data_IF_964933467913
#
_entry.id   IF_964933467913
#
_cell.length_a   1.000
_cell.length_b   1.000
_cell.length_c   1.000
_cell.angle_alpha   90.00
_cell.angle_beta   90.00
_cell.angle_gamma   90.00
#
_symmetry.space_group_name_H-M   'P 1'
#
loop_
_entity.id
_entity.type
_entity.pdbx_description
1 polymer ?
#
# COMPACT_ATOMS: atom_id res chain seq x y z
N UNK A 1 0.45 -8.08 -3.74
CA UNK A 1 1.69 -7.95 -3.89
C UNK A 1 1.84 -9.18 -2.71
N UNK A 2 1.03 -9.36 -1.92
CA UNK A 2 1.08 -10.59 -0.76
C UNK A 2 1.29 -11.43 -1.10
N UNK A 3 0.59 -12.09 -1.81
CA UNK A 3 0.37 -13.41 -2.76
C UNK A 3 1.86 -14.08 -2.75
N UNK A 4 2.33 -13.09 -3.22
CA UNK A 4 4.01 -13.35 -3.72
C UNK A 4 4.76 -13.54 -2.98
N UNK A 5 5.04 -12.69 -2.05
CA UNK A 5 5.52 -12.40 -0.85
C UNK A 5 5.86 -13.45 0.13
N UNK A 6 4.42 -13.62 0.51
CA UNK A 6 3.90 -14.42 1.47
C UNK A 6 2.48 -14.90 1.64
N UNK A 7 2.39 -16.29 0.93
CA UNK A 7 0.88 -16.83 0.85
C UNK A 7 -0.29 -17.10 1.54
N UNK A 8 0.91 -17.64 2.95
CA UNK A 8 -0.29 -18.00 4.58
C UNK A 8 -0.72 -16.60 5.06
N UNK A 9 0.30 -15.25 4.87
CA UNK A 9 0.04 -14.05 5.31
C UNK A 9 -1.25 -13.43 4.47
N UNK A 10 -1.25 -13.96 2.82
CA UNK A 10 -2.46 -13.46 2.08
C UNK A 10 -3.18 -14.57 2.43
N UNK A 11 -3.53 -15.27 2.62
CA UNK A 11 -4.36 -16.39 3.37
C UNK A 11 -4.80 -16.07 4.43
N UNK A 12 -4.61 -15.74 5.54
CA UNK A 12 -4.98 -15.39 6.91
C UNK A 12 -5.19 -14.23 6.80
N UNK A 13 -5.02 -12.89 5.66
CA UNK A 13 -5.76 -11.81 5.65
C UNK A 13 -7.25 -11.74 5.07
N UNK A 14 -7.31 -12.37 3.92
CA UNK A 14 -8.64 -12.42 2.79
C UNK A 14 -9.22 -13.36 2.70
N UNK A 15 -8.63 -15.04 3.42
CA UNK A 15 -9.71 -15.63 3.61
C UNK A 15 -10.56 -16.02 5.52
N UNK A 16 -9.29 -15.41 6.35
CA UNK A 16 -9.36 -15.68 7.19
C UNK A 16 -9.66 -13.88 8.44
N UNK A 17 -9.74 -12.99 7.37
CA UNK A 17 -9.98 -11.39 7.65
C UNK A 17 -9.14 -10.98 8.56
N UNK A 18 -7.57 -11.48 9.74
CA UNK A 18 -6.91 -11.73 10.50
C UNK A 18 -6.18 -10.42 9.58
N UNK A 19 -6.35 -9.08 10.24
CA UNK A 19 -6.13 -7.58 10.34
C UNK A 19 -4.93 -7.42 10.55
N UNK A 20 -3.59 -7.33 10.49
CA UNK A 20 -2.28 -6.40 11.00
C UNK A 20 -2.94 -5.09 11.03
N UNK A 21 -2.57 -4.32 12.17
CA UNK A 21 -2.71 -2.96 12.32
C UNK A 21 -1.47 -2.35 11.46
N UNK A 22 -1.83 -0.96 10.86
CA UNK A 22 -0.90 -0.25 10.53
C UNK A 22 0.21 0.26 11.78
N UNK A 23 1.54 -0.32 11.35
CA UNK A 23 2.23 0.32 11.77
C UNK A 23 2.64 2.26 11.54
N UNK A 24 2.97 2.32 12.43
CA UNK A 24 3.19 4.01 13.20
C UNK A 24 3.82 5.14 11.25
N UNK A 25 5.15 4.22 10.80
CA UNK A 25 5.75 4.51 9.35
C UNK A 25 4.31 4.22 8.35
N UNK A 26 3.80 3.46 7.98
CA UNK A 26 2.21 3.45 7.60
C UNK A 26 1.64 4.50 7.61
N UNK A 27 1.20 4.93 9.11
CA UNK A 27 0.37 6.05 9.32
C UNK A 27 0.66 7.26 8.85
N UNK A 28 2.33 7.26 8.85
CA UNK A 28 2.78 8.63 8.38
C UNK A 28 2.44 9.28 7.10
N UNK A 29 2.79 8.13 6.09
CA UNK A 29 2.29 8.08 4.75
C UNK A 29 1.01 8.20 4.07
N UNK A 30 0.20 7.52 5.50
CA UNK A 30 -1.51 8.11 4.89
C UNK A 30 -1.74 9.45 5.19
N UNK A 31 -1.14 9.71 6.49
CA UNK A 31 -1.33 10.85 6.65
C UNK A 31 -1.02 12.27 5.75
N UNK A 32 0.41 11.91 4.99
CA UNK A 32 1.06 12.80 4.41
C UNK A 32 0.18 12.97 2.89
N UNK A 33 -0.30 12.12 2.62
CA UNK A 33 -1.30 12.07 1.57
C UNK A 33 -2.79 12.29 1.40
N UNK A 34 -3.11 12.26 2.96
CA UNK A 34 -4.54 13.14 3.40
C UNK A 34 -4.40 14.50 3.32
N UNK A 35 -3.07 15.24 3.38
CA UNK A 35 -2.93 16.27 4.12
C UNK A 35 -2.69 16.86 2.70
N UNK A 36 -2.21 16.07 1.73
CA UNK A 36 -1.59 16.81 0.35
C UNK A 36 -2.63 16.84 -0.48
N UNK A 37 -3.91 16.06 -0.15
CA UNK A 37 -4.97 15.73 -0.99
C UNK A 37 -6.00 16.93 -0.47
N UNK A 38 -5.59 17.50 0.49
CA UNK A 38 -6.58 18.46 1.59
C UNK A 38 -6.04 19.39 0.99
N UNK A 39 -4.58 20.36 0.54
CA UNK A 39 -4.80 21.11 0.11
C UNK A 39 -4.81 21.30 -1.15
N UNK A 40 -5.65 20.49 -2.30
CA UNK A 40 -5.79 20.84 -3.69
C UNK A 40 -7.57 21.07 -3.58
N UNK A 41 -7.54 20.84 -2.29
CA UNK A 41 -9.47 21.32 -1.96
C UNK A 41 -9.31 22.87 -1.48
N UNK A 42 -8.15 23.22 -0.26
CA UNK A 42 -8.15 24.28 0.28
C UNK A 42 -7.10 25.36 -0.38
N UNK A 43 -6.33 24.59 -0.72
CA UNK A 43 -4.94 25.49 -1.69
C UNK A 43 -3.69 26.03 -0.32
N UNK A 44 -3.96 24.95 0.72
CA UNK A 44 -2.80 25.26 1.66
C UNK A 44 -2.43 23.87 2.42
N UNK A 45 -1.00 23.56 2.42
CA UNK A 45 -0.83 22.42 2.99
C UNK A 45 -1.04 22.61 4.51
N UNK A 46 -1.73 21.94 5.01
CA UNK A 46 -1.67 21.98 6.78
C UNK A 46 -1.03 21.27 7.34
N UNK A 47 0.07 22.04 7.92
CA UNK A 47 0.86 20.99 9.17
C UNK A 47 0.56 20.87 10.30
N UNK A 48 -0.60 21.25 11.00
CA UNK A 48 -1.14 21.11 12.17
C UNK A 48 -2.08 19.97 11.74
N UNK A 49 -2.11 19.81 10.44
CA UNK A 49 -3.34 18.75 10.75
C UNK A 49 -2.83 16.85 10.46
N UNK A 50 -1.54 17.18 9.95
CA UNK A 50 -0.62 16.19 10.21
C UNK A 50 -0.73 15.51 11.29
N UNK A 51 0.20 16.33 12.09
CA UNK A 51 -0.01 15.75 13.79
C UNK A 51 -1.41 15.35 14.31
N UNK A 52 -2.50 16.04 14.40
CA UNK A 52 -3.75 15.21 14.89
C UNK A 52 -4.22 14.34 13.85
N UNK A 53 -4.38 13.84 12.82
CA UNK A 53 -4.90 13.11 11.99
C UNK A 53 -3.80 11.62 12.26
N UNK A 54 -2.21 11.89 12.66
CA UNK A 54 -1.65 10.94 13.28
C UNK A 54 -1.68 10.42 14.09
N UNK A 55 -1.98 11.15 14.95
CA UNK A 55 -2.10 10.67 16.66
C UNK A 55 -3.98 10.17 16.54
N UNK A 56 -5.24 10.51 15.83
CA UNK A 56 -6.19 9.79 16.01
C UNK A 56 -5.87 8.21 15.07
N UNK A 57 -5.45 9.03 14.22
CA UNK A 57 -5.25 7.03 13.24
C UNK A 57 -4.31 6.31 14.40
N UNK A 58 -3.17 6.47 15.31
CA UNK A 58 -2.56 5.79 15.55
C UNK A 58 -3.30 5.56 17.05
N UNK A 59 -4.17 6.13 17.30
CA UNK A 59 -5.04 5.77 18.41
C UNK A 59 -6.13 4.54 17.70
N UNK A 60 -6.93 5.37 16.54
CA UNK A 60 -7.68 4.10 15.94
C UNK A 60 -7.05 2.82 15.84
N UNK A 61 -5.96 2.81 15.34
CA UNK A 61 -5.19 1.55 15.32
C UNK A 61 -4.29 0.77 16.14
N UNK A 62 -4.90 1.17 17.32
CA UNK A 62 -4.94 0.59 19.07
C UNK A 62 -3.31 0.57 18.71
N UNK A 63 -2.09 1.73 18.70
CA UNK A 63 -1.15 1.45 18.62
C UNK A 63 -0.74 2.39 20.36
N UNK A 64 -0.17 1.70 20.93
CA UNK A 64 0.57 2.60 21.85
C UNK A 64 1.24 3.84 21.73
N UNK A 65 0.76 4.69 21.83
CA UNK A 65 0.82 6.05 21.63
C UNK A 65 2.49 6.37 22.51
N UNK A 66 2.69 5.61 23.85
CA UNK A 66 4.61 5.52 24.15
C UNK A 66 5.17 5.08 23.66
N UNK A 67 4.76 4.43 22.73
CA UNK A 67 6.06 3.49 22.11
C UNK A 67 7.17 4.72 21.47
N UNK A 68 8.37 4.17 21.67
CA UNK A 68 9.24 5.32 21.14
C UNK A 68 9.16 5.49 18.89
N UNK A 69 8.64 4.17 18.35
CA UNK A 69 8.59 4.50 17.20
C UNK A 69 7.40 5.70 16.89
N UNK A 70 6.42 5.81 17.27
CA UNK A 70 5.65 6.25 17.30
C UNK A 70 5.99 7.78 17.48
N UNK A 71 6.59 8.19 18.60
CA UNK A 71 7.41 9.37 18.53
C UNK A 71 8.53 9.99 17.72
N UNK A 72 9.48 8.98 16.54
CA UNK A 72 10.07 8.78 16.15
C UNK A 72 9.48 9.75 15.13
N UNK A 73 8.25 8.85 14.57
CA UNK A 73 7.65 9.20 13.31
C UNK A 73 6.71 10.58 13.49
N UNK A 74 5.99 10.28 14.50
CA UNK A 74 5.65 12.40 14.69
C UNK A 74 6.21 13.05 14.39
N UNK A 75 8.25 13.03 15.43
CA UNK A 75 8.98 13.71 14.59
C UNK A 75 9.42 14.04 13.33
N UNK A 76 9.07 13.47 12.59
CA UNK A 76 9.07 13.61 11.07
C UNK A 76 7.96 14.05 10.28
N UNK A 77 7.16 13.95 10.40
CA UNK A 77 5.75 14.42 9.99
C UNK A 77 6.37 15.54 9.09
N UNK A 78 6.26 16.77 9.91
CA UNK A 78 6.78 17.83 9.61
C UNK A 78 7.63 18.24 8.34
N UNK A 79 9.05 17.57 8.58
CA UNK A 79 9.98 17.51 8.04
C UNK A 79 9.61 16.67 6.16
N UNK A 80 8.74 15.78 6.14
CA UNK A 80 8.09 14.91 5.33
C UNK A 80 7.19 16.13 4.05
N UNK A 81 6.72 16.65 5.25
CA UNK A 81 5.62 17.62 4.56
C UNK A 81 6.15 19.07 4.23
N UNK A 82 6.95 19.35 4.38
CA UNK A 82 8.06 20.71 4.10
C UNK A 82 8.71 19.86 2.29
N UNK A 83 9.02 18.63 2.44
CA UNK A 83 9.41 18.12 1.42
C UNK A 83 8.16 18.29 0.25
N UNK A 84 7.20 17.50 0.77
CA UNK A 84 6.09 17.17 -0.12
C UNK A 84 5.52 18.64 -0.92
N UNK A 85 5.30 19.83 0.36
CA UNK A 85 4.85 20.69 0.06
C UNK A 85 5.01 21.52 -1.03
N UNK A 86 6.53 21.58 -1.17
CA UNK A 86 7.58 22.31 -1.67
C UNK A 86 7.77 21.65 -3.39
N UNK A 87 7.18 20.31 -3.47
CA UNK A 87 8.20 19.72 -4.43
C UNK A 87 6.98 18.93 -4.99
N UNK A 88 5.83 18.46 -4.49
CA UNK A 88 4.71 17.72 -5.32
C UNK A 88 3.97 18.32 -5.76
N UNK A 89 4.60 18.48 -7.15
CA UNK A 89 4.16 19.85 -8.36
C UNK A 89 3.24 19.47 -9.62
N UNK A 90 2.16 18.84 -9.14
CA UNK A 90 0.79 18.26 -9.97
C UNK A 90 0.01 19.37 -10.04
N UNK A 91 -0.97 19.63 -11.27
CA UNK A 91 -1.99 20.35 -11.28
C UNK A 91 -3.09 19.84 -11.42
N UNK A 92 -4.57 20.31 -11.27
CA UNK A 92 -5.73 19.56 -11.87
C UNK A 92 -5.65 18.20 -11.23
N UNK A 93 -5.97 17.66 -9.84
CA UNK A 93 -6.32 16.64 -9.23
C UNK A 93 -7.61 16.43 -10.05
N UNK A 94 -8.18 15.14 -10.20
CA UNK A 94 -9.11 14.83 -10.46
C UNK A 94 -9.84 14.21 -9.54
N UNK A 95 -9.04 12.93 -9.33
CA UNK A 95 -9.57 12.46 -8.05
C UNK A 95 -8.43 11.91 -6.91
N UNK A 96 -9.03 11.61 -5.45
CA UNK A 96 -7.98 10.98 -4.51
C UNK A 96 -8.28 9.75 -3.97
N UNK A 97 -7.38 8.53 -4.01
CA UNK A 97 -7.91 7.49 -3.60
C UNK A 97 -9.17 6.60 -4.50
N UNK A 98 -9.14 6.69 -5.30
CA UNK A 98 -10.25 6.47 -6.58
C UNK A 98 -10.19 4.66 -6.86
N UNK A 99 -10.52 4.01 -6.45
CA UNK A 99 -11.27 2.56 -6.73
C UNK A 99 -11.15 2.34 -8.08
N UNK A 100 -10.12 1.76 -8.63
CA UNK A 100 -9.77 1.25 -10.04
C UNK A 100 -10.20 -0.47 -10.35
N UNK A 101 -10.71 -0.94 -11.08
CA UNK A 101 -11.30 -2.33 -11.45
C UNK A 101 -10.21 -2.75 -12.69
N UNK A 102 -9.74 -3.86 -12.86
CA UNK A 102 -9.30 -4.04 -13.94
C UNK A 102 -9.37 -5.70 -14.08
N UNK A 103 -10.72 -5.88 -15.16
CA UNK A 103 -10.48 -7.28 -15.60
C UNK A 103 -10.11 -8.29 -16.42
N UNK A 104 -9.61 -8.81 -16.10
CA UNK A 104 -8.95 -9.98 -17.04
C UNK A 104 -9.76 -11.29 -17.82
N UNK A 105 -9.78 -10.97 -19.05
CA UNK A 105 -10.46 -12.28 -19.43
C UNK A 105 -10.46 -13.42 -18.77
N UNK A 106 -11.33 -14.47 -18.66
CA UNK A 106 -11.18 -15.92 -17.96
C UNK A 106 -11.20 -15.83 -16.32
N UNK A 107 -11.34 -14.33 -15.81
CA UNK A 107 -11.66 -14.11 -14.84
C UNK A 107 -12.62 -13.92 -13.93
N UNK A 108 -13.14 -14.64 -13.56
CA UNK A 108 -14.67 -14.59 -12.40
C UNK A 108 -14.90 -13.23 -11.71
N UNK A 109 -13.39 -12.47 -11.36
CA UNK A 109 -13.95 -10.83 -10.78
C UNK A 109 -12.61 -10.20 -10.94
N UNK A 110 -12.84 -9.11 -10.86
CA UNK A 110 -11.84 -7.74 -11.46
C UNK A 110 -10.77 -8.04 -10.59
N UNK A 111 -9.17 -7.36 -10.88
CA UNK A 111 -8.60 -6.85 -9.81
C UNK A 111 -8.64 -5.14 -9.72
N UNK A 112 -9.00 -5.17 -8.16
CA UNK A 112 -8.86 -4.19 -7.66
C UNK A 112 -7.61 -3.50 -7.14
N UNK A 113 -7.83 -1.95 -7.44
CA UNK A 113 -7.02 -1.21 -7.34
C UNK A 113 -7.34 0.21 -6.37
N UNK A 114 -6.31 1.09 -5.21
CA UNK A 114 -6.38 2.03 -5.17
C UNK A 114 -5.40 3.13 -5.73
N UNK A 115 -5.82 3.97 -6.44
CA UNK A 115 -4.76 5.27 -7.15
C UNK A 115 -5.31 5.87 -6.31
N UNK A 116 -3.65 6.67 -5.39
CA UNK A 116 -3.33 7.83 -4.39
C UNK A 116 -4.17 8.83 -4.87
N UNK A 117 -3.44 9.81 -6.35
CA UNK A 117 -3.29 10.97 -7.19
C UNK A 117 -3.70 10.69 -7.77
N UNK A 118 -5.04 10.86 -9.05
CA UNK A 118 -5.16 10.71 -10.34
C UNK A 118 -5.51 12.50 -10.96
N UNK A 119 -4.59 12.99 -11.58
CA UNK A 119 -4.71 14.08 -12.16
C UNK A 119 -4.81 13.86 -14.10
N UNK A 120 -5.77 14.56 -14.62
CA UNK A 120 -6.48 14.75 -16.10
C UNK A 120 -4.90 13.98 -17.12
N UNK A 121 -3.54 14.02 -17.15
CA UNK A 121 -2.73 12.71 -17.96
C UNK A 121 -1.52 12.14 -17.29
N UNK A 122 -1.68 11.82 -15.84
CA UNK A 122 -1.00 11.55 -14.76
C UNK A 122 -1.64 10.73 -13.78
N UNK A 123 -1.26 9.40 -13.47
CA UNK A 123 -1.36 8.96 -12.40
C UNK A 123 0.13 8.73 -10.92
N UNK A 124 -0.14 9.30 -9.88
CA UNK A 124 0.81 9.44 -9.06
C UNK A 124 0.85 8.74 -7.99
N UNK A 125 1.44 7.80 -7.79
CA UNK A 125 1.70 6.97 -6.25
C UNK A 125 2.53 7.97 -5.37
N UNK A 126 2.22 8.40 -4.25
CA UNK A 126 2.98 9.09 -3.31
C UNK A 126 3.33 7.66 -2.39
N UNK A 127 5.02 8.17 -2.06
CA UNK A 127 5.68 6.96 -0.88
C UNK A 127 6.28 7.72 -0.04
N UNK A 128 6.66 7.73 1.38
CA UNK A 128 7.08 8.65 2.51
C UNK A 128 8.16 7.15 3.04
N UNK A 129 9.60 7.27 2.75
CA UNK A 129 10.69 6.91 3.29
C UNK A 129 11.90 7.60 4.05
N UNK A 130 12.40 6.81 5.13
CA UNK A 130 13.74 7.26 5.85
C UNK A 130 14.77 7.43 4.95
N UNK A 131 14.72 6.50 3.76
CA UNK A 131 16.06 6.53 3.09
C UNK A 131 15.36 6.56 1.60
N UNK A 132 16.00 7.02 0.58
CA UNK A 132 15.98 7.53 -0.63
C UNK A 132 16.04 6.09 -0.87
N UNK A 133 15.31 5.57 -1.78
CA UNK A 133 15.37 4.39 -3.17
C UNK A 133 15.97 4.38 -3.99
N UNK A 134 17.24 3.69 -4.29
CA UNK A 134 18.04 3.70 -5.79
C UNK A 134 16.74 3.46 -6.68
N UNK A 135 15.90 2.59 -6.62
CA UNK A 135 14.82 2.09 -7.73
C UNK A 135 13.87 1.80 -6.93
N UNK A 136 12.15 1.58 -7.76
CA UNK A 136 11.17 1.08 -7.27
C UNK A 136 11.26 -0.36 -7.12
N UNK A 137 10.79 -0.68 -6.73
CA UNK A 137 10.55 -2.22 -6.33
C UNK A 137 9.35 -2.81 -7.32
N UNK A 138 9.67 -4.43 -7.21
CA UNK A 138 9.17 -5.20 -8.24
C UNK A 138 7.09 -5.00 -7.80
N UNK A 139 7.62 -4.82 -6.92
CA UNK A 139 5.85 -4.73 -6.12
C UNK A 139 5.20 -3.13 -6.26
N UNK A 140 5.87 -1.93 -6.69
CA UNK A 140 5.55 -1.22 -7.11
C UNK A 140 5.36 -0.75 -8.27
N UNK A 141 6.27 -1.46 -9.17
CA UNK A 141 6.12 -1.51 -10.56
C UNK A 141 4.83 -2.43 -10.62
N UNK A 142 4.34 -3.35 -10.34
CA UNK A 142 2.84 -4.02 -10.30
C UNK A 142 1.76 -3.25 -10.06
N UNK A 143 1.94 -2.40 -8.92
CA UNK A 143 1.43 -1.65 -8.72
C UNK A 143 0.70 -0.36 -9.32
N UNK A 144 1.93 0.03 -9.97
CA UNK A 144 1.82 0.82 -11.10
C UNK A 144 1.17 0.25 -12.63
N UNK A 145 1.47 -0.92 -12.90
CA UNK A 145 0.85 -1.45 -13.76
C UNK A 145 -0.59 -1.89 -13.91
N UNK A 146 -1.03 -2.19 -13.06
CA UNK A 146 -2.67 -2.03 -12.64
C UNK A 146 -3.30 -0.86 -12.65
N UNK A 147 -2.23 0.02 -12.15
CA UNK A 147 -3.10 1.47 -12.69
C UNK A 147 -2.99 2.21 -14.29
N UNK A 148 -2.11 1.72 -14.97
CA UNK A 148 -2.00 2.10 -16.07
C UNK A 148 -2.78 0.95 -17.06
N UNK A 149 -3.10 -0.14 -16.60
CA UNK A 149 -4.22 -1.08 -17.44
C UNK A 149 -5.94 -0.37 -17.15
N UNK A 150 -5.90 0.42 -16.37
CA UNK A 150 -6.99 1.30 -16.08
C UNK A 150 -7.30 2.38 -16.56
N UNK A 151 -6.38 2.90 -16.63
CA UNK A 151 -6.40 4.20 -17.01
C UNK A 151 -4.50 4.37 -18.47
N UNK A 152 -4.87 3.40 -19.72
CA UNK A 152 -3.73 3.26 -20.47
C UNK A 152 -3.47 4.39 -21.17
N UNK A 153 -3.67 5.71 -21.07
CA UNK A 153 -3.17 6.90 -21.89
C UNK A 153 -2.85 8.32 -20.57
N UNK A 154 -3.00 7.87 -19.40
CA UNK A 154 -1.77 8.64 -18.00
C UNK A 154 -0.47 7.99 -18.31
N UNK A 155 0.30 8.84 -18.04
CA UNK A 155 1.69 8.13 -17.14
C UNK A 155 1.44 8.10 -15.91
N UNK A 156 2.36 7.12 -15.64
CA UNK A 156 2.40 6.79 -13.87
C UNK A 156 3.78 7.03 -13.29
N UNK A 157 4.08 8.14 -12.57
CA UNK A 157 4.74 8.39 -11.59
C UNK A 157 5.24 8.13 -9.84
N UNK A 158 5.80 7.20 -9.83
CA UNK A 158 6.54 7.17 -8.10
C UNK A 158 7.13 8.01 -7.61
N UNK A 159 6.16 9.18 -6.73
CA UNK A 159 7.27 10.12 -5.90
C UNK A 159 7.39 9.81 -4.40
N UNK A 160 8.63 9.45 -4.24
CA UNK A 160 9.22 9.31 -3.16
C UNK A 160 9.69 10.68 -2.32
N UNK A 161 8.85 10.68 -1.10
CA UNK A 161 9.55 11.55 -0.19
C UNK A 161 10.74 11.07 1.15
N UNK A 162 11.69 12.04 1.36
CA UNK A 162 12.62 11.54 2.61
C UNK A 162 11.94 12.86 3.38
N UNK A 163 12.65 12.73 4.64
CA UNK A 163 12.84 13.94 5.47
C UNK A 163 13.91 14.95 4.36
N UNK A 164 14.23 15.00 3.75
CA UNK A 164 15.70 15.72 3.64
C UNK A 164 15.37 16.29 2.21
N UNK A 165 14.71 14.76 1.06
CA UNK A 165 14.60 14.77 0.03
C UNK A 165 13.56 14.42 -0.88
N UNK A 166 13.64 14.34 -1.80
CA UNK A 166 12.08 13.57 -2.91
C UNK A 166 13.31 13.13 -4.17
N UNK A 167 12.56 12.29 -4.91
CA UNK A 167 12.36 11.82 -6.14
C UNK A 167 11.50 11.26 -6.79
N UNK A 168 11.78 11.20 -7.90
CA UNK A 168 10.21 11.06 -8.75
C UNK A 168 10.88 9.97 -10.45
N UNK A 169 10.35 8.81 -10.14
CA UNK A 169 10.34 7.70 -11.06
C UNK A 169 8.96 7.55 -12.09
N UNK A 170 9.31 8.32 -13.44
CA UNK A 170 8.05 7.57 -14.23
C UNK A 170 8.29 6.46 -14.93
N UNK A 171 7.46 5.49 -14.51
CA UNK A 171 7.57 4.33 -15.30
C UNK A 171 7.03 3.77 -16.28
N UNK A 172 8.00 3.71 -17.44
CA UNK A 172 7.86 2.92 -18.86
C UNK A 172 7.68 1.82 -18.88
N UNK A 173 7.43 1.56 -19.94
CA UNK A 173 7.45 -0.09 -20.18
C UNK A 173 6.95 -0.83 -19.26
N UNK A 174 6.13 -1.09 -19.17
CA UNK A 174 5.11 -1.55 -17.90
C UNK A 174 4.68 -3.10 -17.91
N UNK A 175 4.68 -3.56 -19.35
CA UNK A 175 4.39 -4.77 -20.05
C UNK A 175 4.57 -5.99 -19.26
N UNK A 176 5.76 -6.14 -19.07
CA UNK A 176 6.09 -7.19 -17.65
C UNK A 176 5.59 -7.31 -17.30
N UNK A 177 5.01 -6.56 -16.27
CA UNK A 177 4.39 -6.20 -14.39
C UNK A 177 2.75 -6.26 -15.23
N UNK A 178 2.11 -5.85 -16.18
CA UNK A 178 1.06 -5.95 -16.36
C UNK A 178 0.45 -8.01 -16.71
N UNK A 179 1.48 -8.59 -17.30
CA UNK A 179 1.37 -9.92 -17.84
C UNK A 179 2.07 -10.50 -16.58
N UNK A 180 2.95 -10.21 -15.00
CA UNK A 180 3.43 -10.44 -13.92
C UNK A 180 1.80 -10.47 -13.20
N UNK A 181 1.73 -9.52 -13.15
CA UNK A 181 -0.65 -9.37 -12.54
C UNK A 181 -1.50 -10.74 -12.66
N UNK A 182 -1.23 -10.37 -14.18
CA UNK A 182 -2.21 -11.57 -15.24
C UNK A 182 -1.97 -12.79 -14.42
N UNK A 183 -1.02 -13.62 -14.65
CA UNK A 183 -0.32 -14.82 -14.05
C UNK A 183 -0.56 -14.56 -12.47
N UNK A 184 -0.38 -13.77 -11.82
CA UNK A 184 -0.57 -13.90 -10.18
C UNK A 184 -2.74 -13.80 -9.72
N UNK A 185 -3.11 -12.65 -10.49
CA UNK A 185 -4.68 -13.24 -10.47
C UNK A 185 -5.27 -14.67 -11.09
N UNK A 186 -4.63 -15.16 -11.91
CA UNK A 186 -4.81 -16.48 -12.26
C UNK A 186 -4.54 -18.15 -11.40
N UNK A 187 -2.90 -17.42 -10.90
CA UNK A 187 -2.24 -17.88 -9.37
C UNK A 187 -3.42 -18.43 -8.42
N UNK A 188 -3.68 -17.55 -8.50
CA UNK A 188 -4.74 -17.24 -7.13
C UNK A 188 -6.36 -17.67 -7.38
N UNK A 189 -7.04 -17.48 -8.78
CA UNK A 189 -7.67 -18.59 -8.82
C UNK A 189 -7.66 -19.52 -8.64
N UNK A 190 -6.57 -20.20 -9.09
CA UNK A 190 -6.74 -21.67 -9.16
C UNK A 190 -6.21 -22.17 -7.65
N UNK A 191 -5.80 -21.34 -6.91
CA UNK A 191 -5.86 -21.87 -5.80
C UNK A 191 -7.14 -21.76 -5.11
N UNK A 192 -7.98 -20.76 -5.42
CA UNK A 192 -9.13 -21.11 -4.72
C UNK A 192 -10.11 -21.62 -5.07
N UNK A 193 -9.79 -22.07 -6.46
CA UNK A 193 -10.65 -23.38 -6.77
C UNK A 193 -10.40 -24.51 -6.48
N UNK A 194 -9.41 -24.97 -5.77
CA UNK A 194 -9.05 -26.23 -5.04
C UNK A 194 -10.05 -26.90 -4.16
N UNK A 195 -10.61 -25.78 -3.08
CA UNK A 195 -11.76 -26.07 -2.49
C UNK A 195 -12.57 -24.70 -1.87
N UNK A 196 -14.05 -25.03 -1.59
CA UNK A 196 -14.80 -24.13 -1.21
C UNK A 196 -14.22 -23.71 0.59
N UNK A 197 -14.07 -24.50 0.50
CA UNK A 197 -13.32 -24.64 2.48
C UNK A 197 -12.12 -24.12 2.84
N UNK A 198 -12.52 -22.70 3.34
CA UNK A 198 -10.85 -21.64 3.84
C UNK A 198 -9.71 -22.57 4.56
N UNK A 199 -10.30 -23.76 5.23
CA UNK A 199 -9.49 -24.82 6.24
C UNK A 199 -8.68 -25.47 4.97
N UNK A 200 -9.27 -25.96 4.34
CA UNK A 200 -8.40 -27.10 3.32
C UNK A 200 -7.83 -26.14 2.59
N UNK A 201 -7.89 -25.16 2.49
CA UNK A 201 -6.87 -24.50 1.63
C UNK A 201 -5.86 -23.72 2.55
N UNK A 202 -6.16 -23.55 3.91
CA UNK A 202 -4.81 -23.08 4.75
C UNK A 202 -3.81 -24.61 4.63
N UNK A 203 -4.55 -25.63 5.03
CA UNK A 203 -3.97 -26.91 5.07
C UNK A 203 -2.34 -26.87 4.16
N UNK A 204 -3.03 -26.73 2.65
CA UNK A 204 -2.12 -26.93 2.11
C UNK A 204 -0.90 -25.81 2.00
N UNK A 205 -0.65 -24.73 3.02
CA UNK A 205 0.69 -23.93 2.89
C UNK A 205 0.90 -23.70 4.79
N UNK A 206 2.05 -23.44 4.86
CA UNK A 206 2.49 -23.33 6.07
C UNK A 206 3.30 -22.04 6.42
N UNK A 207 2.56 -21.07 7.14
CA UNK A 207 3.86 -20.07 7.87
C UNK A 207 5.10 -19.85 7.91
N UNK A 208 5.75 -19.25 7.46
CA UNK A 208 7.32 -19.08 8.49
C UNK A 208 7.49 -17.90 9.38
N UNK A 209 6.61 -17.91 10.19
CA UNK A 209 6.83 -17.62 11.92
C UNK A 209 8.09 -16.94 12.34
N UNK A 210 9.45 -17.47 11.67
CA UNK A 210 10.55 -16.60 11.61
C UNK A 210 10.50 -15.15 10.57
N UNK A 211 9.70 -14.71 10.08
CA UNK A 211 9.92 -14.06 8.65
C UNK A 211 9.20 -12.86 9.51
N UNK A 212 10.29 -11.52 9.34
CA UNK A 212 9.36 -10.55 10.33
C UNK A 212 8.37 -9.74 9.76
N UNK A 213 7.64 -10.45 8.80
CA UNK A 213 6.38 -10.26 8.34
C UNK A 213 5.20 -10.34 9.34
N UNK A 214 5.25 -11.34 10.57
CA UNK A 214 4.56 -12.02 11.34
C UNK A 214 4.74 -11.07 12.64
N UNK A 215 4.23 -10.22 12.86
CA UNK A 215 3.98 -9.78 14.23
C UNK A 215 3.59 -11.35 15.60
N UNK A 216 3.72 -10.79 16.99
CA UNK A 216 3.53 -11.57 17.99
C UNK A 216 2.00 -11.84 17.68
N UNK A 217 1.48 -10.70 17.22
CA UNK A 217 -0.05 -10.67 17.10
C UNK A 217 -0.52 -11.61 16.56
N UNK A 218 0.08 -11.15 14.82
CA UNK A 218 -0.02 -12.38 14.17
C UNK A 218 0.25 -13.62 13.87
N UNK A 219 0.92 -14.35 14.49
CA UNK A 219 1.72 -15.61 15.10
C UNK A 219 0.60 -16.02 16.15
N UNK A 220 -0.09 -15.25 16.48
CA UNK A 220 -1.27 -15.74 17.83
C UNK A 220 -2.28 -15.91 17.40
N UNK A 221 -2.73 -15.20 16.14
CA UNK A 221 -4.44 -15.21 15.56
C UNK A 221 -3.60 -16.41 14.13
N UNK A 222 -2.82 -17.11 13.51
CA UNK A 222 -2.28 -17.66 13.07
C UNK A 222 -2.29 -19.21 13.40
N UNK A 223 -1.78 -19.54 14.91
CA UNK A 223 -1.74 -20.53 15.40
C UNK A 223 -3.15 -21.01 15.47
N UNK A 224 -4.34 -20.37 15.34
CA UNK A 224 -5.47 -20.63 15.40
C UNK A 224 -6.24 -21.63 14.13
N UNK A 225 -5.19 -20.96 13.31
CA UNK A 225 -5.87 -21.62 11.59
C UNK A 225 -4.57 -22.70 11.71
N UNK A 226 -3.50 -22.49 11.65
CA UNK A 226 -2.13 -23.91 11.18
C UNK A 226 -1.66 -24.68 12.72
N UNK A 227 -2.11 -24.53 13.81
CA UNK A 227 -1.85 -24.99 15.07
C UNK A 227 -0.61 -24.42 15.39
N UNK A 228 -0.37 -24.82 16.86
CA UNK A 228 0.50 -24.18 17.39
C UNK A 228 2.38 -25.82 16.89
N UNK A 229 3.03 -25.64 16.52
CA UNK A 229 4.22 -26.50 16.43
C UNK A 229 5.56 -26.10 18.07
#
# INVERSE_FOLDING_TARGET
NTYISDMPMWVARYLFGIKSGSGAGAIRGTVQEAVLANKYTTGKFDFNLLEIQFMDMCAESNINLSNPKVAKEKGLLRKFGEVIDKNFKYENLEEYQEKVEVQFNDMPVPVIGYIDFRFKDKIVDLKTSTRMPSKPTEAQKRQMALYSMAYPNNSVDLFFATPKDYNKFTLNNLSVYKNQLKKVAFSIQKFLSISNDKHELASLIYPNYDSWTWSDYLKKEAKKIWGDK
#
